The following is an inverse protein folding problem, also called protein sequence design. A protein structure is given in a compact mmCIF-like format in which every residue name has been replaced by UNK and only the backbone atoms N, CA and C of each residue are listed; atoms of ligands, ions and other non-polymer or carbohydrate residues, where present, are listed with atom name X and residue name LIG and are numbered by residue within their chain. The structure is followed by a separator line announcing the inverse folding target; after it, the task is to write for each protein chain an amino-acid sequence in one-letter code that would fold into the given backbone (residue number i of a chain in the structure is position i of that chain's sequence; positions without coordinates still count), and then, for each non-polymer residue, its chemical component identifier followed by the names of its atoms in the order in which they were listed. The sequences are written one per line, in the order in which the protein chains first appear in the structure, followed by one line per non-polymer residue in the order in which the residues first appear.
data_IF_557883612627
#
_entry.id   IF_557883612627
#
_cell.length_a   1.000
_cell.length_b   1.000
_cell.length_c   1.000
_cell.angle_alpha   90.00
_cell.angle_beta   90.00
_cell.angle_gamma   90.00
#
_symmetry.space_group_name_H-M   'P 1'
#
loop_
_entity.id
_entity.type
_entity.pdbx_description
1 polymer ?
#
# COMPACT_ATOMS: atom_id res chain seq x y z
N UNK A 1 7.92 32.82 5.20
CA UNK A 1 8.63 32.57 3.95
C UNK A 1 9.22 30.91 4.48
N UNK A 2 8.97 29.82 4.21
CA UNK A 2 9.01 28.62 3.86
C UNK A 2 10.25 27.95 3.57
N UNK A 3 11.31 27.95 4.29
CA UNK A 3 12.53 27.54 3.98
C UNK A 3 12.31 26.29 3.47
N UNK A 4 12.02 25.89 2.24
CA UNK A 4 12.97 24.34 2.35
C UNK A 4 14.11 23.57 2.24
N UNK A 5 14.74 22.66 3.11
CA UNK A 5 15.87 22.34 3.05
C UNK A 5 16.00 21.31 2.02
N UNK A 6 16.78 20.78 1.58
CA UNK A 6 17.10 20.27 0.42
C UNK A 6 18.90 19.13 1.02
N UNK A 7 18.48 17.99 0.85
CA UNK A 7 19.64 16.93 0.95
C UNK A 7 20.29 16.55 0.43
N UNK A 8 21.14 16.26 -0.16
CA UNK A 8 21.67 15.16 -1.58
C UNK A 8 22.00 13.94 -1.00
N UNK A 9 22.40 13.41 -1.80
CA UNK A 9 22.50 11.80 -1.52
C UNK A 9 22.93 11.48 -2.92
N UNK A 10 24.35 10.40 -2.48
CA UNK A 10 24.98 9.60 -3.33
C UNK A 10 25.85 8.46 -3.21
N UNK A 11 25.42 7.75 -3.97
CA UNK A 11 25.56 5.98 -3.82
C UNK A 11 24.85 5.35 -4.72
N UNK A 12 24.65 3.97 -4.99
CA UNK A 12 23.94 3.15 -5.75
C UNK A 12 22.31 4.18 -5.95
N UNK A 13 21.84 3.60 -6.85
CA UNK A 13 20.39 3.88 -7.01
C UNK A 13 19.41 2.87 -6.17
N UNK A 14 18.71 3.71 -5.24
CA UNK A 14 18.05 3.46 -3.87
C UNK A 14 16.34 3.42 -4.50
N UNK A 15 15.76 2.53 -3.95
CA UNK A 15 14.77 1.88 -4.58
C UNK A 15 14.44 1.25 -6.47
N UNK A 16 15.13 0.80 -6.71
CA UNK A 16 15.04 -0.17 -7.20
C UNK A 16 14.83 -1.50 -7.06
N UNK A 17 13.97 -2.50 -6.96
CA UNK A 17 13.90 -3.56 -6.73
C UNK A 17 14.47 -4.70 -7.66
N UNK A 18 14.67 -5.89 -7.03
CA UNK A 18 15.32 -6.98 -8.05
C UNK A 18 14.30 -8.20 -7.60
N UNK A 19 12.99 -8.22 -8.11
CA UNK A 19 11.97 -9.18 -7.89
C UNK A 19 12.06 -10.29 -9.14
N UNK A 20 11.75 -11.32 -7.91
CA UNK A 20 12.06 -12.34 -8.75
C UNK A 20 10.56 -13.26 -8.33
N UNK A 21 9.73 -13.80 -8.99
CA UNK A 21 8.49 -15.00 -9.08
C UNK A 21 8.81 -16.26 -9.00
N UNK A 22 8.41 -16.75 -7.26
CA UNK A 22 8.67 -17.68 -6.69
C UNK A 22 8.17 -19.14 -7.53
N UNK A 23 7.15 -19.07 -7.97
CA UNK A 23 6.17 -19.50 -8.92
C UNK A 23 5.36 -20.56 -7.70
N UNK A 24 5.46 -19.96 -6.59
CA UNK A 24 4.50 -20.49 -5.54
C UNK A 24 2.94 -19.34 -4.98
N UNK A 25 3.31 -18.63 -5.60
CA UNK A 25 2.56 -17.54 -5.14
C UNK A 25 2.87 -16.51 -4.17
N UNK A 26 4.20 -16.20 -4.40
CA UNK A 26 5.46 -15.24 -3.49
C UNK A 26 6.45 -14.66 -4.48
N UNK A 27 6.56 -13.86 -4.17
CA UNK A 27 7.64 -12.61 -4.74
C UNK A 27 8.83 -12.52 -4.18
N UNK A 28 10.12 -12.31 -4.37
CA UNK A 28 11.55 -11.94 -3.54
C UNK A 28 11.73 -10.97 -4.54
N UNK A 29 11.79 -9.99 -3.24
CA UNK A 29 12.49 -8.45 -3.89
C UNK A 29 14.27 -8.88 -2.61
N UNK A 30 15.52 -9.33 -3.98
CA UNK A 30 16.64 -8.98 -3.66
C UNK A 30 16.93 -7.90 -3.24
N UNK A 31 16.65 -6.66 -3.36
CA UNK A 31 17.24 -5.51 -3.17
C UNK A 31 16.83 -5.30 -1.96
N UNK A 32 15.46 -5.64 -1.50
CA UNK A 32 15.30 -5.37 0.42
C UNK A 32 15.42 -6.49 1.08
N UNK A 33 15.50 -7.96 0.22
CA UNK A 33 15.81 -9.24 1.47
C UNK A 33 14.13 -9.93 2.08
N UNK A 34 13.33 -9.00 1.17
CA UNK A 34 11.96 -9.19 1.05
C UNK A 34 11.65 -10.05 0.38
N UNK A 35 10.39 -11.17 1.08
CA UNK A 35 9.49 -12.01 0.26
C UNK A 35 8.12 -11.32 0.44
N UNK A 36 6.73 -11.44 -0.55
CA UNK A 36 5.99 -10.55 -0.74
C UNK A 36 4.69 -11.56 -1.22
N UNK A 37 3.82 -11.69 -0.61
CA UNK A 37 2.46 -12.46 -1.31
C UNK A 37 2.41 -11.77 -2.68
N UNK A 38 2.24 -12.79 -3.43
CA UNK A 38 1.71 -12.33 -5.23
C UNK A 38 0.78 -11.47 -5.21
N UNK A 39 -0.69 -11.76 -4.88
CA UNK A 39 -1.87 -11.88 -4.94
C UNK A 39 -2.33 -10.77 -3.55
N UNK A 40 -3.20 -10.06 -3.55
CA UNK A 40 -3.47 -10.35 -2.43
C UNK A 40 -4.65 -10.02 -1.46
N UNK A 41 -5.10 -9.80 -0.52
CA UNK A 41 -6.42 -10.21 0.28
C UNK A 41 -7.28 -10.55 -0.71
N UNK A 42 -7.75 -9.96 -1.72
CA UNK A 42 -9.09 -10.20 -2.86
C UNK A 42 -9.77 -9.56 -2.23
N UNK A 43 -10.20 -8.99 -0.76
CA UNK A 43 -11.13 -8.28 -0.10
C UNK A 43 -10.83 -7.50 0.75
N UNK A 44 -11.52 -6.25 0.98
CA UNK A 44 -10.76 -4.79 2.40
C UNK A 44 -11.31 -5.59 3.60
N UNK A 45 -10.17 -5.28 4.13
CA UNK A 45 -10.43 -5.80 5.81
C UNK A 45 -10.46 -4.50 6.43
N UNK A 46 -10.88 -4.16 8.19
CA UNK A 46 -10.75 -2.97 9.04
C UNK A 46 -9.04 -4.04 9.71
N UNK A 47 -8.34 -2.77 9.99
CA UNK A 47 -7.04 -2.76 10.21
C UNK A 47 -6.97 -3.78 11.45
N UNK A 48 -7.70 -3.96 12.47
CA UNK A 48 -8.03 -5.50 13.40
C UNK A 48 -8.02 -6.39 12.41
N UNK A 49 -8.63 -6.58 11.09
CA UNK A 49 -9.13 -8.04 10.85
C UNK A 49 -7.99 -8.07 9.98
N UNK A 50 -7.10 -7.52 9.72
CA UNK A 50 -5.91 -7.38 8.55
C UNK A 50 -4.68 -7.57 9.70
N UNK A 51 -4.79 -7.60 10.57
CA UNK A 51 -3.16 -8.16 11.36
C UNK A 51 -3.93 -9.79 11.70
N UNK A 52 -4.94 -10.06 11.96
CA UNK A 52 -5.45 -11.23 12.08
C UNK A 52 -5.24 -12.44 10.93
N UNK A 53 -5.95 -11.88 9.88
CA UNK A 53 -5.38 -12.28 8.39
C UNK A 53 -3.76 -12.62 8.43
N UNK A 54 -3.25 -11.37 8.42
CA UNK A 54 -1.44 -11.77 8.52
C UNK A 54 -1.17 -12.84 9.56
N UNK A 55 -1.72 -12.58 10.74
CA UNK A 55 -1.09 -14.16 11.83
C UNK A 55 -1.87 -15.21 11.77
N UNK A 56 -2.49 -15.48 10.98
CA UNK A 56 -3.63 -16.85 10.08
C UNK A 56 -2.79 -17.55 9.08
N UNK A 57 -2.14 -16.48 8.27
CA UNK A 57 -1.47 -16.39 6.99
C UNK A 57 -0.57 -17.75 7.26
N UNK A 58 -1.17 -18.98 6.16
CA UNK A 58 0.31 -20.10 5.55
C UNK A 58 0.44 -19.77 4.07
N UNK A 59 1.50 -19.51 3.70
CA UNK A 59 1.68 -19.44 2.34
C UNK A 59 2.76 -19.81 1.68
N UNK A 60 2.75 -20.40 0.48
CA UNK A 60 4.56 -21.07 0.32
C UNK A 60 4.94 -22.28 1.30
N UNK A 61 4.21 -22.45 2.57
CA UNK A 61 5.02 -23.32 3.36
C UNK A 61 5.45 -22.54 4.53
N UNK A 62 5.43 -20.91 4.50
CA UNK A 62 5.71 -20.24 5.88
C UNK A 62 4.47 -19.86 6.22
N UNK A 63 4.69 -19.50 7.33
CA UNK A 63 3.49 -18.92 8.58
C UNK A 63 4.61 -18.04 9.44
N UNK A 64 5.37 -17.02 9.17
CA UNK A 64 5.64 -15.93 9.65
C UNK A 64 5.56 -14.85 9.13
N UNK A 65 4.40 -14.92 7.80
CA UNK A 65 4.15 -13.63 7.44
C UNK A 65 3.23 -12.63 8.35
N UNK A 66 3.58 -11.46 7.75
CA UNK A 66 2.88 -10.20 8.38
C UNK A 66 2.42 -8.63 7.62
N UNK A 67 1.26 -8.05 8.38
CA UNK A 67 1.47 -6.79 7.40
C UNK A 67 2.83 -5.89 7.30
N UNK A 68 3.31 -5.51 6.10
CA UNK A 68 4.41 -4.58 5.81
C UNK A 68 4.70 -3.12 7.61
N UNK A 69 5.24 -2.60 7.08
CA UNK A 69 5.71 -1.38 7.73
C UNK A 69 5.23 -0.51 6.75
N UNK A 70 5.04 0.48 6.61
CA UNK A 70 4.62 1.51 5.92
C UNK A 70 6.41 1.85 4.94
N UNK A 71 7.28 1.66 5.55
CA UNK A 71 8.66 1.81 4.25
C UNK A 71 8.61 0.67 3.69
N UNK A 72 8.14 -0.60 4.01
CA UNK A 72 8.13 -1.94 3.37
C UNK A 72 7.62 -1.64 2.28
N UNK A 73 5.97 -1.34 2.68
CA UNK A 73 5.12 -1.32 1.81
C UNK A 73 5.13 -0.19 0.18
N UNK A 74 5.48 1.16 1.01
CA UNK A 74 6.15 2.00 -0.05
C UNK A 74 7.20 1.52 -0.87
N UNK A 75 7.87 0.79 -0.29
CA UNK A 75 9.07 -0.16 -1.47
C UNK A 75 9.09 -0.62 -2.77
N UNK A 76 7.55 -1.13 -2.71
CA UNK A 76 7.33 -1.83 -3.96
C UNK A 76 6.14 -0.72 -4.91
N UNK A 77 6.08 0.32 -4.69
CA UNK A 77 5.71 1.32 -5.20
C UNK A 77 6.08 1.48 -6.26
N UNK A 78 5.29 1.49 -7.63
CA UNK A 78 5.95 2.07 -8.71
C UNK A 78 5.07 3.56 -9.43
N UNK A 79 5.78 4.62 -9.18
CA UNK A 79 5.44 5.84 -9.21
C UNK A 79 5.29 5.77 -11.05
N UNK A 80 5.44 5.27 -11.28
CA UNK A 80 5.15 5.32 -13.25
C UNK A 80 4.40 5.30 -13.24
N UNK A 81 3.13 4.68 -13.04
CA UNK A 81 1.79 3.90 -13.50
C UNK A 81 0.54 4.93 -12.48
N UNK A 82 0.04 5.12 -12.72
CA UNK A 82 -1.76 5.61 -12.39
C UNK A 82 -2.89 5.49 -12.81
N UNK A 83 -3.90 4.60 -12.48
CA UNK A 83 -5.03 4.88 -13.37
C UNK A 83 -5.59 5.73 -13.73
N UNK A 84 -5.00 6.99 -13.59
CA UNK A 84 -5.63 7.93 -14.12
C UNK A 84 -4.46 9.17 -15.01
N UNK A 85 -3.41 8.45 -15.38
CA UNK A 85 -2.40 8.95 -16.28
C UNK A 85 -2.79 8.96 -17.68
N UNK A 86 -2.63 10.50 -18.14
CA UNK A 86 -3.19 10.38 -19.46
C UNK A 86 -2.00 9.50 -21.04
N UNK A 87 -0.81 8.83 -20.77
CA UNK A 87 0.10 8.34 -21.29
C UNK A 87 -0.26 6.69 -21.17
N UNK A 88 -0.98 6.01 -22.14
CA UNK A 88 -1.66 4.57 -22.20
C UNK A 88 -0.85 3.33 -21.80
N UNK A 89 0.52 3.78 -21.90
CA UNK A 89 2.27 2.98 -21.21
C UNK A 89 2.00 2.93 -19.67
N UNK A 90 1.36 4.06 -18.95
CA UNK A 90 1.66 4.07 -17.85
C UNK A 90 -0.15 4.15 -17.24
N UNK A 91 -0.66 3.94 -18.10
CA UNK A 91 -1.91 3.08 -17.38
C UNK A 91 -1.62 1.94 -16.61
N UNK A 92 -2.11 2.19 -15.36
CA UNK A 92 -2.16 1.06 -14.18
C UNK A 92 -2.47 1.43 -12.92
N UNK A 93 -2.28 0.04 -11.89
CA UNK A 93 -1.81 0.55 -10.65
C UNK A 93 -0.41 0.70 -10.61
N UNK A 94 -0.37 1.75 -9.08
CA UNK A 94 0.75 1.86 -9.02
C UNK A 94 2.23 0.94 -8.30
N UNK A 95 1.99 -0.67 -8.99
CA UNK A 95 2.62 -1.77 -8.74
C UNK A 95 2.94 -2.60 -9.79
N UNK A 96 4.29 -2.71 -10.00
CA UNK A 96 4.99 -3.77 -10.66
C UNK A 96 3.69 -4.64 -11.03
N UNK A 97 2.91 -5.33 -12.13
CA UNK A 97 2.15 -6.31 -12.45
C UNK A 97 2.64 -7.55 -13.24
N UNK A 98 3.74 -7.32 -13.90
CA UNK A 98 4.46 -8.70 -14.17
C UNK A 98 4.47 -9.50 -13.00
N UNK A 99 5.06 -8.82 -11.69
CA UNK A 99 4.82 -9.58 -10.28
C UNK A 99 3.82 -9.62 -9.46
N UNK A 100 3.15 -8.80 -9.22
CA UNK A 100 2.06 -8.89 -8.46
C UNK A 100 0.63 -8.57 -9.13
N UNK A 101 0.51 -9.72 -8.53
CA UNK A 101 -1.30 -9.38 -8.92
C UNK A 101 -2.17 -8.39 -8.03
N UNK A 102 -2.92 -7.61 -8.64
CA UNK A 102 -4.15 -6.44 -7.68
C UNK A 102 -5.55 -6.73 -8.20
N UNK A 103 -6.38 -6.28 -6.97
CA UNK A 103 -7.79 -6.84 -7.10
C UNK A 103 -7.89 -5.25 -7.87
N UNK A 104 -8.60 -5.30 -8.80
CA UNK A 104 -9.24 -4.44 -9.82
C UNK A 104 -10.69 -4.01 -9.43
N UNK A 105 -11.09 -2.57 -9.24
CA UNK A 105 -11.78 -2.01 -8.66
C UNK A 105 -12.70 -1.24 -9.52
N UNK A 106 -14.09 -1.28 -9.59
CA UNK A 106 -14.71 -0.12 -10.61
C UNK A 106 -13.99 1.23 -10.33
N UNK A 107 -13.95 2.18 -11.11
CA UNK A 107 -13.02 3.42 -10.57
C UNK A 107 -14.43 4.55 -10.53
N UNK A 108 -14.83 5.18 -9.49
CA UNK A 108 -15.94 5.87 -8.97
C UNK A 108 -16.05 7.23 -9.84
N UNK A 109 -15.18 7.18 -11.50
CA UNK A 109 -15.44 8.61 -12.19
C UNK A 109 -15.43 7.95 -13.52
N UNK A 110 -16.11 8.75 -14.45
CA UNK A 110 -16.04 8.76 -16.34
C UNK A 110 -14.64 8.55 -16.67
N UNK A 111 -13.38 9.32 -16.36
CA UNK A 111 -12.57 9.29 -16.57
C UNK A 111 -11.72 8.17 -17.09
N UNK A 112 -11.68 6.87 -16.40
CA UNK A 112 -11.26 5.49 -16.84
C UNK A 112 -12.05 4.69 -16.17
N UNK A 113 -11.87 3.38 -16.05
CA UNK A 113 -12.89 2.39 -16.00
C UNK A 113 -12.68 1.16 -14.62
N UNK A 114 -11.15 1.32 -14.47
CA UNK A 114 -10.33 0.28 -13.69
C UNK A 114 -9.85 1.36 -12.08
N UNK A 115 -10.00 0.96 -11.10
CA UNK A 115 -9.10 1.47 -9.85
C UNK A 115 -8.47 0.59 -9.15
N UNK A 116 -7.88 0.43 -7.81
CA UNK A 116 -6.95 -0.01 -7.37
C UNK A 116 -7.44 0.32 -5.98
N UNK A 117 -7.06 -0.38 -4.74
CA UNK A 117 -7.24 -0.47 -3.26
C UNK A 117 -6.40 0.25 -2.89
N UNK A 118 -6.66 0.83 -1.41
CA UNK A 118 -5.47 1.09 -0.34
C UNK A 118 -5.45 -0.01 0.47
N UNK A 119 -3.92 -0.04 0.76
CA UNK A 119 -3.40 -1.33 1.36
C UNK A 119 -2.58 -1.11 2.82
N UNK A 120 -3.07 -1.79 4.11
CA UNK A 120 -3.00 -1.49 4.96
C UNK A 120 -1.30 -1.44 5.70
N UNK A 121 -1.20 -0.82 6.21
CA UNK A 121 0.56 -1.15 6.72
C UNK A 121 0.17 -1.44 8.19
N UNK A 122 1.49 -2.28 8.82
CA UNK A 122 0.94 -2.29 10.34
C UNK A 122 1.80 -1.11 11.47
N UNK A 123 2.32 0.39 10.55
CA UNK A 123 2.33 1.14 11.00
C UNK A 123 1.49 1.90 11.57
N UNK A 124 1.11 2.08 12.71
CA UNK A 124 0.02 3.20 13.42
C UNK A 124 0.51 4.23 12.91
N UNK A 125 -0.26 5.48 12.78
CA UNK A 125 -0.52 6.90 12.52
C UNK A 125 -0.65 7.70 13.96
N UNK A 126 0.57 8.29 13.79
CA UNK A 126 0.24 9.41 15.55
C UNK A 126 -0.25 10.43 15.92
N UNK A 127 -1.11 10.82 16.30
CA UNK A 127 -1.46 12.54 15.90
C UNK A 127 -1.94 13.20 17.03
N UNK A 128 -0.70 13.70 17.54
CA UNK A 128 -0.69 14.58 18.86
C UNK A 128 -2.03 15.20 19.43
N UNK A 129 -2.26 14.90 20.46
CA UNK A 129 -3.76 16.29 20.73
C UNK A 129 -4.72 15.43 22.04
N UNK A 130 -6.07 15.98 22.73
CA UNK A 130 -6.36 15.87 23.60
C UNK A 130 -7.05 14.10 23.84
N UNK A 131 -6.73 13.41 22.48
CA UNK A 131 -7.33 12.10 22.63
C UNK A 131 -7.24 11.37 21.65
N UNK A 132 -7.42 9.92 21.48
CA UNK A 132 -6.45 8.53 21.69
C UNK A 132 -5.54 8.39 20.34
N UNK A 133 -4.50 8.76 20.87
CA UNK A 133 -3.40 8.97 19.72
C UNK A 133 -2.89 8.07 18.53
N UNK A 134 -4.08 6.92 18.83
CA UNK A 134 -3.22 5.82 17.69
C UNK A 134 -4.40 5.20 17.11
N UNK A 135 -5.54 6.05 16.56
CA UNK A 135 -6.38 5.71 16.20
C UNK A 135 -6.24 4.71 14.46
N UNK A 136 -5.13 5.88 13.60
CA UNK A 136 -5.30 5.56 12.45
C UNK A 136 -4.31 4.25 12.08
N UNK A 137 -4.19 3.84 11.33
CA UNK A 137 -3.03 3.19 10.34
C UNK A 137 -2.10 3.98 9.55
N UNK A 138 -1.07 3.70 8.90
CA UNK A 138 -0.62 4.33 7.37
C UNK A 138 -0.89 2.83 6.66
N UNK A 139 -1.63 3.21 5.19
CA UNK A 139 -1.67 2.59 4.33
C UNK A 139 -0.91 3.70 2.89
N UNK A 140 -1.11 2.46 2.15
CA UNK A 140 -0.43 3.29 0.26
C UNK A 140 -1.62 3.10 -0.54
N UNK A 141 -2.46 4.08 -1.21
CA UNK A 141 -2.70 3.87 -2.38
C UNK A 141 -2.07 3.20 -3.79
N UNK A 142 -3.39 2.15 -4.27
CA UNK A 142 -1.90 1.54 -5.32
C UNK A 142 -3.09 2.14 -6.80
N UNK A 143 -4.14 2.42 -6.19
CA UNK A 143 -4.72 3.48 -7.66
C UNK A 143 -4.89 4.84 -6.87
N UNK A 144 -5.86 5.49 -7.80
CA UNK A 144 -6.33 6.81 -6.87
C UNK A 144 -5.92 7.11 -5.54
N UNK A 145 -5.92 8.19 -4.78
CA UNK A 145 -5.81 8.60 -3.67
C UNK A 145 -6.93 9.88 -3.77
N UNK A 146 -8.00 9.44 -3.40
CA UNK A 146 -8.73 10.57 -3.31
C UNK A 146 -9.20 10.66 -1.94
N UNK A 147 -9.58 12.45 -1.92
CA UNK A 147 -10.11 12.91 -0.48
C UNK A 147 -11.82 12.70 -0.01
N UNK A 148 -11.75 13.05 0.66
CA UNK A 148 -13.37 13.41 1.52
C UNK A 148 -14.46 13.66 0.68
N UNK A 149 -14.16 14.55 -1.07
CA UNK A 149 -15.56 14.78 -1.93
C UNK A 149 -15.08 13.96 -2.94
N UNK A 150 -14.03 12.86 -3.02
CA UNK A 150 -14.06 11.79 -4.09
C UNK A 150 -12.92 12.26 -5.12
N UNK A 151 -12.26 13.32 -4.69
CA UNK A 151 -11.02 13.74 -5.90
C UNK A 151 -9.98 13.04 -6.02
N UNK A 152 -9.25 12.37 -6.61
CA UNK A 152 -7.93 12.47 -6.31
C UNK A 152 -6.88 12.92 -6.92
N UNK A 153 -6.89 13.77 -5.30
CA UNK A 153 -6.11 14.87 -4.77
C UNK A 153 -4.41 14.41 -4.41
N UNK A 154 -4.12 13.18 -4.40
CA UNK A 154 -2.61 12.81 -4.09
C UNK A 154 -2.39 11.92 -5.21
N UNK A 155 -2.34 11.18 -5.92
CA UNK A 155 -2.53 10.18 -7.09
C UNK A 155 -2.16 9.27 -6.04
N UNK A 156 -1.94 8.06 -7.43
CA UNK A 156 -1.22 6.88 -7.27
C UNK A 156 0.08 6.68 -6.23
N UNK A 157 -0.10 5.96 -5.61
CA UNK A 157 1.07 5.46 -4.77
C UNK A 157 1.56 6.41 -2.88
N UNK A 158 0.05 7.30 -3.32
CA UNK A 158 0.60 8.07 -2.13
C UNK A 158 0.49 7.11 -0.71
N UNK A 159 1.11 7.89 0.26
CA UNK A 159 1.06 7.48 1.36
C UNK A 159 0.09 7.99 2.59
N UNK A 160 -0.92 7.83 3.10
CA UNK A 160 -1.35 8.34 3.80
C UNK A 160 -2.42 7.79 5.21
N UNK A 161 -3.07 7.78 5.65
CA UNK A 161 -3.47 7.29 6.86
C UNK A 161 -5.72 6.97 6.62
N UNK A 162 -5.83 6.13 7.44
CA UNK A 162 -7.26 5.74 7.73
C UNK A 162 -7.60 5.83 9.45
N UNK A 163 -8.60 5.62 9.59
CA UNK A 163 -9.12 5.15 11.08
C UNK A 163 -9.19 3.37 11.18
N UNK A 164 -8.42 2.69 12.05
CA UNK A 164 -8.65 1.51 12.02
C UNK A 164 -9.58 0.87 12.48
N UNK A 165 -10.95 1.62 12.47
CA UNK A 165 -12.05 0.93 12.96
C UNK A 165 -13.37 2.03 12.53
N UNK A 166 -14.93 1.47 12.10
CA UNK A 166 -15.98 1.88 12.16
C UNK A 166 -16.39 3.12 12.67
N UNK A 167 -16.11 2.97 14.54
CA UNK A 167 -16.28 3.72 15.33
C UNK A 167 -15.52 4.91 15.68
N UNK A 168 -13.90 5.02 14.28
CA UNK A 168 -12.67 5.82 14.91
C UNK A 168 -13.27 7.26 14.56
N UNK A 169 -12.58 8.09 14.47
CA UNK A 169 -12.35 9.89 14.25
C UNK A 169 -12.20 9.11 12.36
N UNK A 170 -12.49 10.13 12.02
CA UNK A 170 -12.94 10.63 10.04
C UNK A 170 -11.19 10.85 9.90
N UNK A 171 -10.58 10.04 9.01
CA UNK A 171 -8.98 10.06 8.48
C UNK A 171 -9.28 11.26 7.20
N UNK A 172 -8.30 11.80 6.68
CA UNK A 172 -8.06 12.55 5.46
C UNK A 172 -9.07 12.12 4.11
N UNK A 173 -9.39 10.65 4.42
CA UNK A 173 -10.11 10.08 3.45
C UNK A 173 -11.55 9.84 3.25
N UNK A 174 -12.07 10.44 4.50
CA UNK A 174 -13.18 10.37 4.79
C UNK A 174 -13.68 9.17 5.67
N UNK A 175 -14.56 8.29 5.47
CA UNK A 175 -14.72 7.44 6.83
C UNK A 175 -14.06 6.11 6.28
N UNK A 176 -13.53 5.95 5.80
CA UNK A 176 -12.77 4.63 5.07
C UNK A 176 -11.67 3.79 5.93
N UNK A 177 -12.43 2.88 6.27
CA UNK A 177 -12.04 1.97 7.18
C UNK A 177 -11.71 0.49 7.15
N UNK A 178 -12.21 0.41 5.58
CA UNK A 178 -11.60 -1.20 5.14
C UNK A 178 -10.19 -0.86 3.80
N UNK A 179 -9.59 -1.49 4.01
CA UNK A 179 -8.57 -1.90 2.93
C UNK A 179 -8.22 -2.97 2.61
N UNK A 180 -7.25 -3.33 1.54
CA UNK A 180 -6.52 -4.24 1.35
C UNK A 180 -5.57 -4.97 2.14
N UNK A 181 -4.87 -6.12 1.92
CA UNK A 181 -3.89 -6.62 2.30
C UNK A 181 -2.57 -7.28 1.98
N UNK A 182 -1.60 -6.79 1.44
CA UNK A 182 -0.47 -8.01 1.16
C UNK A 182 0.66 -7.61 1.78
N UNK A 183 0.74 -9.33 2.20
CA UNK A 183 1.78 -9.93 3.05
C UNK A 183 2.89 -9.88 2.85
N UNK A 184 3.85 -9.64 4.24
CA UNK A 184 5.36 -9.35 3.68
C UNK A 184 5.77 -10.42 4.79
N UNK A 185 7.51 -11.05 4.47
CA UNK A 185 8.14 -11.64 5.64
C UNK A 185 9.62 -11.50 4.96
N UNK A 186 10.62 -11.65 5.67
CA UNK A 186 12.00 -11.56 5.76
C UNK A 186 12.27 -12.96 4.32
N UNK A 187 12.68 -13.06 3.78
CA UNK A 187 13.50 -13.93 2.47
C UNK A 187 14.08 -15.33 3.28
N UNK A 188 14.72 -14.58 3.89
CA UNK A 188 15.43 -15.78 5.02
C UNK A 188 17.05 -16.05 3.83
N UNK A 189 17.97 -15.99 4.24
CA UNK A 189 19.13 -16.31 3.90
C UNK A 189 19.13 -17.89 3.58
#
# INVERSE_FOLDING_TARGET
MLFRSVRAVRGNTYGVNDFVNNGNGTITDKATGLMWQQADSGSSLDWENALAYAASATLAGYDDWRLPNIKELQSIVDYTHSPSASDAANLGPAIDTDYFQITELPSGTTNYTTDYGYFWSSTSAYFGGDSPEYYYAWYVAFGTAVDGDGDDFHGAGAVRFDTKAEDGPLGEGGERYYNYVRLVRDAGN
#
